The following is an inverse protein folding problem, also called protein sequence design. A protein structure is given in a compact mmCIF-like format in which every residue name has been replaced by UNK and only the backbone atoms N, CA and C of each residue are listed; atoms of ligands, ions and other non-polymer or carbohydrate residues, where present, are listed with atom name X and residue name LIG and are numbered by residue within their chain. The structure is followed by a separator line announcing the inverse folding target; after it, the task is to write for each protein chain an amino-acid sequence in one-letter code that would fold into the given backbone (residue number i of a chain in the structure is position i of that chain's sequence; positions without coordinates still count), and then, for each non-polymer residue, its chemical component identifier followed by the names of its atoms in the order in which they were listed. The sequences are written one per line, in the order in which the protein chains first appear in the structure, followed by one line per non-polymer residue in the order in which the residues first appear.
data_IF_840182121385
#
_entry.id   IF_840182121385
#
_cell.length_a   1.000
_cell.length_b   1.000
_cell.length_c   1.000
_cell.angle_alpha   90.00
_cell.angle_beta   90.00
_cell.angle_gamma   90.00
#
_symmetry.space_group_name_H-M   'P 1'
#
loop_
_entity.id
_entity.type
_entity.pdbx_description
1 polymer ?
#
# COMPACT_ATOMS: atom_id res chain seq x y z
N UNK A 1 3.35 12.32 10.93
CA UNK A 1 3.98 11.13 11.52
C UNK A 1 4.99 10.19 10.07
N UNK A 2 4.34 9.90 8.63
CA UNK A 2 5.47 9.74 7.56
C UNK A 2 6.70 10.07 7.70
N UNK A 3 6.57 11.73 7.58
CA UNK A 3 7.33 12.87 7.43
C UNK A 3 8.05 13.03 8.28
N UNK A 4 7.80 12.56 10.04
CA UNK A 4 9.28 12.26 10.86
C UNK A 4 10.34 11.06 10.52
N UNK A 5 9.52 9.45 10.05
CA UNK A 5 10.29 8.99 10.04
C UNK A 5 11.28 8.96 8.64
N UNK A 6 10.89 9.20 7.61
CA UNK A 6 11.31 9.38 6.09
C UNK A 6 11.02 11.06 5.63
N UNK A 7 12.25 11.58 6.39
CA UNK A 7 12.38 13.02 6.42
C UNK A 7 12.04 13.48 4.53
N UNK A 8 12.35 12.69 3.94
CA UNK A 8 12.33 13.11 2.14
C UNK A 8 10.83 13.54 2.10
N UNK A 9 10.01 13.03 2.89
CA UNK A 9 8.25 12.97 2.62
C UNK A 9 7.67 14.21 3.27
N UNK A 10 8.75 14.61 4.45
CA UNK A 10 8.00 15.45 4.90
C UNK A 10 7.08 16.38 4.39
N UNK A 11 5.65 17.52 4.89
CA UNK A 11 4.89 18.03 4.15
C UNK A 11 4.43 17.54 2.56
N UNK A 12 4.50 16.17 2.29
CA UNK A 12 4.52 15.67 0.94
C UNK A 12 3.14 14.86 1.19
N UNK A 13 2.68 14.28 2.09
CA UNK A 13 2.05 13.53 2.91
C UNK A 13 0.65 13.87 3.79
N UNK A 14 -0.19 14.06 3.59
CA UNK A 14 -1.34 14.31 4.59
C UNK A 14 -2.71 12.87 3.98
N UNK A 15 -3.64 12.97 5.26
CA UNK A 15 -4.78 12.09 4.95
C UNK A 15 -5.87 12.57 5.89
N UNK A 16 -6.86 11.33 5.31
CA UNK A 16 -8.04 11.47 5.97
C UNK A 16 -8.35 9.99 6.57
N UNK A 17 -9.66 9.88 7.69
CA UNK A 17 -9.80 8.45 7.77
C UNK A 17 -11.40 8.25 7.81
N UNK A 18 -11.90 6.93 7.19
CA UNK A 18 -13.34 7.26 7.61
C UNK A 18 -13.24 5.51 8.53
N UNK A 19 -14.39 6.06 9.44
CA UNK A 19 -14.96 4.68 10.41
C UNK A 19 -15.71 4.31 10.13
N UNK A 20 -15.71 2.66 10.13
CA UNK A 20 -16.84 1.72 9.24
C UNK A 20 -17.03 0.46 10.37
N UNK A 21 -18.22 -0.41 10.29
CA UNK A 21 -18.50 -1.11 11.03
C UNK A 21 -18.11 -2.61 11.07
N UNK A 22 -16.60 -2.56 10.77
CA UNK A 22 -15.81 -3.51 10.85
C UNK A 22 -15.22 -4.05 12.64
N UNK A 23 -14.85 -4.93 12.86
CA UNK A 23 -14.66 -5.38 13.80
C UNK A 23 -12.88 -5.26 14.07
N UNK A 24 -11.83 -5.81 12.69
CA UNK A 24 -10.50 -5.56 12.79
C UNK A 24 -10.33 -5.39 11.51
N UNK A 25 -9.19 -4.98 11.57
CA UNK A 25 -8.62 -4.98 10.42
C UNK A 25 -8.81 -3.44 9.52
N UNK A 26 -7.84 -2.80 8.71
CA UNK A 26 -7.64 -1.21 8.30
C UNK A 26 -7.36 -1.37 6.32
N UNK A 27 -7.94 -0.84 5.79
CA UNK A 27 -7.08 -0.38 4.37
C UNK A 27 -6.48 0.95 4.17
N UNK A 28 -5.34 0.94 3.82
CA UNK A 28 -5.12 2.34 3.43
C UNK A 28 -5.29 2.35 1.50
N UNK A 29 -5.61 3.54 1.16
CA UNK A 29 -5.88 4.11 0.04
C UNK A 29 -4.83 5.06 0.06
N UNK A 30 -3.54 4.84 -0.67
CA UNK A 30 -2.44 5.97 -0.91
C UNK A 30 -2.65 6.22 -2.28
N UNK A 31 -3.11 7.57 -2.52
CA UNK A 31 -3.20 7.98 -3.64
C UNK A 31 -1.71 9.48 -3.90
N UNK A 32 -1.07 8.59 -4.90
CA UNK A 32 -0.19 9.50 -4.97
C UNK A 32 0.25 9.61 -6.43
N UNK A 33 0.86 11.49 -6.38
CA UNK A 33 2.02 11.19 -7.79
C UNK A 33 3.36 11.49 -7.68
N UNK A 34 3.46 10.65 -8.49
CA UNK A 34 5.01 10.25 -8.99
C UNK A 34 5.93 10.79 -10.21
N UNK A 35 7.40 11.34 -9.65
CA UNK A 35 8.47 12.15 -10.31
C UNK A 35 8.99 11.62 -11.80
N UNK A 36 8.59 9.96 -11.30
CA UNK A 36 9.43 9.25 -12.65
C UNK A 36 7.93 8.33 -13.16
N UNK A 37 7.82 8.50 -14.46
CA UNK A 37 6.71 7.44 -14.48
C UNK A 37 7.11 6.21 -14.32
N UNK A 38 5.64 5.49 -14.24
CA UNK A 38 5.79 3.58 -13.93
C UNK A 38 4.79 3.33 -14.26
N UNK A 39 4.86 2.10 -14.93
CA UNK A 39 3.80 1.47 -15.42
C UNK A 39 3.39 0.81 -13.58
N UNK A 40 2.04 0.33 -13.78
CA UNK A 40 1.10 -0.33 -12.42
C UNK A 40 1.74 -1.64 -12.13
N UNK A 41 2.21 -2.80 -13.49
CA UNK A 41 3.26 -3.47 -13.65
C UNK A 41 4.43 -3.76 -12.78
N UNK A 42 5.15 -2.70 -13.26
CA UNK A 42 6.51 -2.08 -12.75
C UNK A 42 6.82 -1.87 -11.10
N UNK A 43 5.32 -1.07 -10.55
CA UNK A 43 5.17 -0.83 -9.33
C UNK A 43 4.82 -2.57 -8.39
N UNK A 44 3.92 -2.94 -8.78
CA UNK A 44 3.73 -4.65 -8.40
C UNK A 44 4.93 -5.08 -8.09
N UNK A 45 5.59 -5.25 -9.36
CA UNK A 45 6.87 -6.26 -9.55
C UNK A 45 8.27 -5.71 -8.19
N UNK A 46 8.26 -4.43 -8.23
CA UNK A 46 8.98 -3.91 -6.97
C UNK A 46 8.40 -4.46 -5.86
N UNK A 47 6.97 -3.82 -5.59
CA UNK A 47 6.79 -4.26 -4.18
C UNK A 47 6.51 -5.70 -3.73
N UNK A 48 6.64 -6.93 -4.88
CA UNK A 48 6.76 -7.83 -4.64
C UNK A 48 7.94 -8.27 -3.82
N UNK A 49 8.93 -8.00 -4.81
CA UNK A 49 10.36 -7.76 -4.56
C UNK A 49 10.73 -7.22 -3.50
N UNK A 50 10.37 -6.09 -3.14
CA UNK A 50 10.66 -5.57 -1.35
C UNK A 50 9.92 -6.37 -0.65
N UNK A 51 9.21 -6.63 -0.41
CA UNK A 51 7.83 -7.79 0.59
C UNK A 51 8.52 -9.33 -0.05
N UNK A 52 9.38 -9.38 -0.45
CA UNK A 52 9.91 -10.98 -0.59
C UNK A 52 11.38 -11.03 -0.09
N UNK A 53 11.77 -9.91 0.07
CA UNK A 53 13.47 -9.32 0.42
C UNK A 53 13.57 -8.59 1.58
N UNK A 54 14.24 -7.26 1.73
CA UNK A 54 14.04 -6.78 2.55
C UNK A 54 13.36 -5.84 3.32
N UNK A 55 12.06 -6.59 3.57
CA UNK A 55 10.55 -6.16 4.32
C UNK A 55 9.55 -7.45 4.32
N UNK A 56 10.72 -8.46 4.30
CA UNK A 56 10.01 -9.93 4.81
C UNK A 56 9.53 -9.73 5.76
N UNK A 57 8.29 -10.23 6.33
CA UNK A 57 7.45 -10.67 7.10
C UNK A 57 7.28 -9.07 7.92
N UNK A 58 7.10 -8.06 7.26
CA UNK A 58 6.84 -6.40 7.30
C UNK A 58 6.08 -6.60 6.20
N UNK A 59 6.00 -6.63 5.05
CA UNK A 59 5.20 -5.79 4.01
C UNK A 59 4.91 -7.75 3.37
N UNK A 60 3.35 -7.58 3.44
CA UNK A 60 3.01 -8.58 2.24
C UNK A 60 2.46 -8.15 0.87
N UNK A 61 2.41 -8.91 0.43
CA UNK A 61 1.73 -9.10 -1.55
C UNK A 61 0.95 -9.54 -1.84
N UNK A 62 0.15 -9.42 -2.27
CA UNK A 62 -1.54 -10.60 -2.14
C UNK A 62 -1.53 -10.35 -4.27
N UNK A 63 -2.14 -11.22 -4.57
CA UNK A 63 -3.01 -11.07 -5.65
C UNK A 63 -4.64 -11.97 -5.81
N UNK A 64 -4.85 -12.55 -4.54
CA UNK A 64 -6.33 -13.15 -4.63
C UNK A 64 -6.86 -11.89 -4.16
N UNK A 65 -8.18 -12.60 -4.16
CA UNK A 65 -9.06 -11.62 -4.07
C UNK A 65 -9.36 -11.90 -2.67
N UNK A 66 -8.82 -11.28 -1.72
CA UNK A 66 -8.99 -11.19 0.09
C UNK A 66 -9.92 -9.85 -0.05
N UNK A 67 -11.16 -10.08 1.27
CA UNK A 67 -11.53 -9.26 1.85
C UNK A 67 -10.78 -8.94 3.53
N UNK A 68 -11.40 -7.70 3.83
CA UNK A 68 -10.60 -7.50 5.60
C UNK A 68 -10.47 -8.63 6.42
N UNK A 69 -11.66 -9.99 6.58
CA UNK A 69 -11.73 -10.61 7.67
C UNK A 69 -10.59 -12.09 7.16
N UNK A 70 -10.01 -11.59 6.07
CA UNK A 70 -9.32 -12.80 5.68
C UNK A 70 -7.62 -12.66 6.10
N UNK A 71 -7.94 -11.50 6.82
CA UNK A 71 -6.80 -10.72 7.22
C UNK A 71 -6.20 -10.60 8.89
N UNK A 72 -7.28 -10.94 9.26
CA UNK A 72 -7.51 -11.01 11.02
C UNK A 72 -6.16 -12.16 11.68
N UNK A 73 -5.55 -11.33 12.48
CA UNK A 73 -4.73 -11.96 12.78
C UNK A 73 -3.07 -12.49 12.16
N UNK A 74 -3.60 -11.63 10.76
CA UNK A 74 -1.72 -11.23 10.54
C UNK A 74 -0.76 -10.59 11.45
N UNK A 75 0.16 -11.11 11.09
CA UNK A 75 1.40 -10.67 12.28
C UNK A 75 2.13 -9.22 11.25
N UNK A 76 2.13 -9.31 9.87
CA UNK A 76 2.55 -8.25 9.23
C UNK A 76 1.85 -6.84 9.17
N UNK A 77 2.28 -5.84 9.12
CA UNK A 77 2.34 -4.43 9.69
C UNK A 77 1.46 -3.80 7.80
N UNK A 78 1.86 -4.45 7.05
CA UNK A 78 1.22 -3.60 5.47
C UNK A 78 0.72 -5.20 4.71
N UNK A 79 0.02 -4.80 3.67
CA UNK A 79 -0.05 -6.20 2.90
C UNK A 79 -0.86 -5.31 2.09
N UNK A 80 0.27 -5.22 0.87
CA UNK A 80 -0.20 -4.86 -0.67
C UNK A 80 -1.23 -5.47 -1.51
N UNK A 81 -2.32 -5.24 -1.94
CA UNK A 81 -3.19 -6.01 -2.78
C UNK A 81 -2.92 -5.37 -3.97
N UNK A 82 -2.73 -5.89 -4.87
CA UNK A 82 -2.39 -6.13 -6.42
C UNK A 82 -3.38 -5.62 -7.06
N UNK A 83 -4.61 -6.19 -7.02
CA UNK A 83 -5.96 -6.14 -8.00
C UNK A 83 -6.70 -5.23 -7.37
N UNK A 84 -6.75 -4.65 -5.89
CA UNK A 84 -7.57 -3.27 -5.50
C UNK A 84 -7.20 -1.69 -6.16
N UNK A 85 -5.85 -2.08 -6.05
CA UNK A 85 -4.76 -0.24 -6.60
C UNK A 85 -5.27 -0.21 -8.35
N UNK A 86 -5.16 0.74 -8.29
CA UNK A 86 -5.17 1.54 -10.13
C UNK A 86 -4.63 2.32 -10.40
N UNK A 87 -3.72 2.43 -11.70
CA UNK A 87 -3.19 3.84 -12.22
C UNK A 87 -4.15 4.66 -13.08
N UNK A 88 -4.40 5.78 -12.69
CA UNK A 88 -4.83 6.56 -13.78
C UNK A 88 -4.04 6.83 -14.84
N UNK A 89 -2.59 6.64 -14.94
CA UNK A 89 -1.58 7.32 -15.66
C UNK A 89 -0.01 7.47 -15.14
N UNK A 90 1.01 6.96 -15.98
CA UNK A 90 2.36 6.76 -15.27
C UNK A 90 2.54 7.24 -14.14
N UNK A 91 1.92 8.88 -13.98
CA UNK A 91 2.95 9.07 -13.04
C UNK A 91 0.99 9.40 -11.66
N UNK A 92 0.14 8.73 -11.76
CA UNK A 92 -0.76 8.54 -10.37
C UNK A 92 -1.24 7.99 -10.66
N UNK A 93 -1.22 7.51 -9.27
CA UNK A 93 -1.93 6.01 -8.69
C UNK A 93 -2.32 5.88 -7.47
N UNK A 94 -2.92 5.04 -7.39
CA UNK A 94 -3.46 4.39 -6.18
C UNK A 94 -3.55 3.06 -5.65
N UNK A 95 -2.90 3.18 -4.35
CA UNK A 95 -1.79 2.12 -4.00
C UNK A 95 -3.23 1.38 -2.61
N UNK A 96 -3.55 -0.14 -2.55
CA UNK A 96 -4.27 -0.41 -2.15
C UNK A 96 -3.74 -1.45 -0.23
N UNK A 97 -3.29 -1.44 0.48
CA UNK A 97 -2.50 -2.48 1.18
C UNK A 97 -3.39 -1.72 3.25
#
# INVERSE_FOLDING_TARGET
AVGKVLPSLNGKLTGMAFRVPTADVSVVDLTVRLEKAASYEDIKAVVRREAEGKLKDILGYTEDDLVSSDLIGDSRSSIFDAKAGIALNDHFVKLVT
#
